data_IF_700043957539
#
_entry.id   IF_700043957539
#
_cell.length_a   1.000
_cell.length_b   1.000
_cell.length_c   1.000
_cell.angle_alpha   90.00
_cell.angle_beta   90.00
_cell.angle_gamma   90.00
#
_symmetry.space_group_name_H-M   'P 1'
#
loop_
_entity.id
_entity.type
_entity.pdbx_description
1 polymer ?
#
# COMPACT_ATOMS: atom_id res chain seq x y z
N UNK A 1 40.41 8.24 7.72
CA UNK A 1 39.99 6.88 8.51
C UNK A 1 39.12 6.48 6.56
N UNK A 2 39.29 5.16 6.27
CA UNK A 2 38.78 4.65 5.01
C UNK A 2 37.53 3.94 5.85
N UNK A 3 36.19 4.19 5.41
CA UNK A 3 34.85 3.54 5.72
C UNK A 3 34.88 1.92 4.28
N UNK A 4 34.40 1.16 5.24
CA UNK A 4 34.31 -0.16 4.76
C UNK A 4 32.70 -0.47 4.45
N UNK A 5 32.36 -1.07 3.34
CA UNK A 5 31.12 -1.49 2.67
C UNK A 5 30.44 -3.12 3.62
N UNK A 6 30.86 -2.75 4.66
CA UNK A 6 30.62 -4.02 5.61
C UNK A 6 28.74 -4.01 6.35
N UNK A 7 28.34 -5.43 6.02
CA UNK A 7 27.36 -6.14 5.59
C UNK A 7 26.36 -5.84 6.97
N UNK A 8 27.60 -6.18 8.22
CA UNK A 8 26.73 -5.96 9.67
C UNK A 8 25.97 -4.24 9.68
N UNK A 9 27.14 -3.08 9.47
CA UNK A 9 26.58 -2.04 9.42
C UNK A 9 25.23 -1.87 8.47
N UNK A 10 25.84 -2.08 7.29
CA UNK A 10 24.15 -2.21 6.55
C UNK A 10 22.55 -2.43 7.00
N UNK A 11 22.83 -3.53 7.43
CA UNK A 11 21.88 -3.88 8.20
C UNK A 11 21.57 -3.46 9.58
N UNK A 12 22.22 -2.41 10.01
CA UNK A 12 21.55 -1.97 11.31
C UNK A 12 20.88 -0.57 10.94
N UNK A 13 20.88 -0.15 9.41
CA UNK A 13 20.71 1.19 8.71
C UNK A 13 18.97 1.03 8.70
N UNK A 14 18.12 1.76 9.25
CA UNK A 14 16.68 2.07 8.74
C UNK A 14 16.55 2.23 7.13
N UNK A 15 15.93 1.19 6.72
CA UNK A 15 15.92 1.39 4.85
C UNK A 15 14.62 2.34 4.88
N UNK A 16 15.13 3.39 3.84
CA UNK A 16 13.23 4.70 3.66
C UNK A 16 12.37 3.32 2.76
N UNK A 17 11.39 3.67 3.66
CA UNK A 17 9.77 2.89 2.75
C UNK A 17 9.38 4.14 1.29
N UNK A 18 9.00 3.93 0.78
CA UNK A 18 8.24 4.36 -0.42
C UNK A 18 7.60 5.83 0.59
N UNK A 19 7.01 5.73 1.51
CA UNK A 19 6.66 6.79 2.64
C UNK A 19 7.32 7.79 2.90
N UNK A 20 8.59 7.32 3.20
CA UNK A 20 9.62 8.18 3.23
C UNK A 20 10.09 8.92 2.41
N UNK A 21 10.35 8.46 1.19
CA UNK A 21 10.48 9.22 0.28
C UNK A 21 9.45 10.55 -0.31
N UNK A 22 8.60 10.43 0.03
CA UNK A 22 7.63 11.09 -0.21
C UNK A 22 7.30 12.20 1.01
N UNK A 23 8.07 12.17 2.43
CA UNK A 23 8.01 13.13 3.52
C UNK A 23 9.42 13.64 2.72
N UNK A 24 10.57 13.31 2.46
CA UNK A 24 11.60 13.70 1.89
C UNK A 24 11.53 14.40 0.86
N UNK A 25 10.66 14.23 -0.24
CA UNK A 25 10.61 15.41 -1.37
C UNK A 25 9.54 16.62 -0.80
N UNK A 26 9.21 16.61 -0.12
CA UNK A 26 8.57 17.63 0.59
C UNK A 26 9.55 18.72 1.58
N UNK A 27 9.04 19.93 1.45
CA UNK A 27 10.20 20.61 1.59
C UNK A 27 9.80 21.38 3.44
N UNK A 28 11.06 21.12 4.40
CA UNK A 28 10.44 21.44 5.69
C UNK A 28 9.97 22.82 5.87
N UNK A 29 9.16 23.48 6.76
CA UNK A 29 9.17 24.98 6.94
C UNK A 29 10.32 25.66 6.99
N UNK A 30 10.20 26.93 7.08
CA UNK A 30 11.38 27.75 7.31
C UNK A 30 11.22 27.75 8.79
N UNK A 31 12.55 27.56 9.43
CA UNK A 31 12.78 27.61 10.88
C UNK A 31 12.63 26.27 11.66
N UNK A 32 11.92 25.12 11.00
CA UNK A 32 12.02 23.78 11.25
C UNK A 32 13.11 23.23 11.60
N UNK A 33 13.89 23.77 11.25
CA UNK A 33 15.98 22.78 11.24
C UNK A 33 16.74 24.11 12.10
N UNK A 34 17.35 23.16 13.34
CA UNK A 34 17.62 24.17 14.01
C UNK A 34 19.13 25.08 13.75
N UNK A 35 19.27 26.08 13.17
CA UNK A 35 20.42 26.54 12.57
C UNK A 35 21.81 26.29 13.80
N UNK A 36 21.65 26.14 14.63
CA UNK A 36 22.46 26.37 16.25
C UNK A 36 22.59 24.86 16.67
N UNK A 37 23.56 24.40 17.86
CA UNK A 37 23.76 23.48 18.25
C UNK A 37 24.29 22.09 18.15
N UNK A 38 24.12 21.26 18.09
CA UNK A 38 24.80 19.77 17.29
C UNK A 38 23.99 19.33 16.29
N UNK A 39 25.45 18.90 15.25
CA UNK A 39 24.76 18.06 14.01
C UNK A 39 23.68 17.29 13.72
N UNK A 40 24.12 16.43 14.73
CA UNK A 40 22.46 15.45 14.77
C UNK A 40 21.55 16.17 14.92
N UNK A 41 20.57 17.46 15.59
CA UNK A 41 19.51 18.33 15.99
C UNK A 41 19.54 18.66 14.09
N UNK A 42 20.28 18.57 12.83
CA UNK A 42 19.59 18.73 11.78
C UNK A 42 18.81 18.06 11.14
N UNK A 43 19.27 16.73 11.36
CA UNK A 43 18.76 15.35 10.57
C UNK A 43 17.66 14.89 11.73
N UNK A 44 17.37 15.16 12.71
CA UNK A 44 16.87 15.03 13.78
C UNK A 44 15.02 14.86 13.28
N UNK A 45 14.26 14.40 13.29
CA UNK A 45 12.75 14.65 13.30
C UNK A 45 11.86 15.75 13.99
N UNK A 46 10.86 16.25 13.69
CA UNK A 46 10.16 17.46 13.99
C UNK A 46 9.42 17.27 15.06
N UNK A 47 9.19 15.82 15.51
CA UNK A 47 8.45 14.70 16.96
C UNK A 47 9.56 15.22 17.74
N UNK A 48 10.64 15.07 17.41
CA UNK A 48 11.62 14.98 18.31
C UNK A 48 12.09 16.55 19.36
N UNK A 49 11.83 16.25 20.76
CA UNK A 49 11.84 17.46 21.18
C UNK A 49 13.78 17.49 21.36
N UNK A 50 13.71 18.66 21.43
CA UNK A 50 15.64 18.87 21.38
C UNK A 50 16.25 18.53 22.49
N UNK A 51 17.11 17.71 22.66
CA UNK A 51 17.69 17.34 24.03
C UNK A 51 18.81 18.22 24.70
N UNK A 52 18.20 18.96 26.05
CA UNK A 52 19.40 19.63 26.44
C UNK A 52 20.69 18.87 27.37
N UNK A 53 21.37 19.05 26.11
CA UNK A 53 23.22 18.69 26.58
C UNK A 53 23.50 19.82 27.09
N UNK A 54 24.21 19.64 28.12
CA UNK A 54 25.22 20.66 28.54
C UNK A 54 26.23 21.09 27.73
N UNK A 55 26.68 22.42 27.32
CA UNK A 55 27.77 22.97 25.92
C UNK A 55 27.68 24.43 26.43
N UNK A 56 28.89 25.02 25.88
CA UNK A 56 29.12 26.64 25.90
C UNK A 56 28.17 27.54 26.17
N UNK A 57 28.61 28.43 27.03
CA UNK A 57 27.30 29.95 26.60
C UNK A 57 27.26 30.21 25.21
N UNK A 58 25.84 30.60 24.82
CA UNK A 58 25.75 30.88 23.48
C UNK A 58 25.70 29.77 23.08
N UNK A 59 26.02 28.80 22.64
CA UNK A 59 25.62 27.29 21.94
C UNK A 59 23.93 27.60 21.80
N UNK A 60 23.34 27.77 22.23
CA UNK A 60 22.06 27.87 21.73
C UNK A 60 21.40 29.36 21.92
N UNK A 61 21.07 29.38 20.91
CA UNK A 61 20.05 30.16 20.33
C UNK A 61 19.13 30.40 19.56
N UNK A 62 17.69 29.70 21.01
CA UNK A 62 16.50 29.47 20.65
C UNK A 62 15.54 30.43 19.86
N UNK A 63 15.72 30.70 18.84
CA UNK A 63 14.89 31.58 17.82
C UNK A 63 13.40 31.16 17.07
N UNK A 64 12.58 32.16 17.18
CA UNK A 64 11.40 31.27 16.28
C UNK A 64 11.28 31.93 15.01
N UNK A 65 11.34 33.26 14.81
CA UNK A 65 10.72 33.82 13.85
C UNK A 65 11.71 35.14 13.91
N UNK A 66 11.39 36.39 13.17
CA UNK A 66 12.54 37.45 13.07
C UNK A 66 11.31 38.29 13.44
N UNK A 67 11.92 39.30 14.28
CA UNK A 67 10.50 40.23 15.25
C UNK A 67 9.43 40.86 14.29
N UNK A 68 8.64 41.09 14.55
CA UNK A 68 7.46 41.75 13.86
C UNK A 68 6.76 40.72 12.81
N UNK A 69 6.87 39.48 12.75
CA UNK A 69 6.52 38.70 11.75
C UNK A 69 5.56 37.62 12.99
N UNK A 70 4.47 37.43 12.08
CA UNK A 70 3.24 36.11 13.29
C UNK A 70 4.29 35.06 13.16
N UNK A 71 4.04 35.16 14.82
CA UNK A 71 4.52 33.28 14.70
C UNK A 71 3.56 32.47 14.29
N UNK A 72 2.55 32.26 14.41
CA UNK A 72 1.26 31.48 14.08
C UNK A 72 0.80 31.84 12.59
N UNK A 73 1.69 30.90 11.04
CA UNK A 73 1.03 31.37 10.40
C UNK A 73 -0.04 30.34 9.55
N UNK A 74 -1.51 31.14 9.13
CA UNK A 74 -1.90 29.76 7.91
C UNK A 74 -1.38 30.03 7.06
N UNK A 75 -1.31 28.87 6.36
CA UNK A 75 -1.01 28.91 4.92
C UNK A 75 -2.20 29.81 3.97
N UNK A 76 -2.19 30.26 2.93
CA UNK A 76 -3.32 30.43 2.48
C UNK A 76 -4.54 29.21 1.98
N UNK A 77 -3.85 28.11 1.89
CA UNK A 77 -4.56 26.97 1.39
C UNK A 77 -5.06 25.82 2.08
N UNK A 78 -4.15 26.40 3.64
CA UNK A 78 -4.55 25.48 4.63
C UNK A 78 -5.74 25.20 4.90
N UNK A 79 -6.69 23.43 5.06
CA UNK A 79 -8.07 23.40 4.88
C UNK A 79 -8.24 23.44 6.30
N UNK A 80 -9.89 23.39 6.84
CA UNK A 80 -9.94 24.04 8.05
C UNK A 80 -9.72 22.55 9.11
N UNK A 81 -8.98 22.57 9.84
CA UNK A 81 -8.45 21.15 10.22
C UNK A 81 -9.45 21.31 11.37
N UNK A 82 -10.68 20.40 11.18
CA UNK A 82 -11.54 20.21 12.24
C UNK A 82 -11.07 19.12 14.01
N UNK A 83 -9.82 18.76 13.63
CA UNK A 83 -9.22 17.68 14.56
C UNK A 83 -8.55 17.81 15.45
N UNK A 84 -8.55 19.29 15.67
CA UNK A 84 -8.24 19.74 17.25
C UNK A 84 -9.07 21.25 17.58
N UNK A 85 -10.64 21.60 17.48
CA UNK A 85 -11.15 22.37 17.82
C UNK A 85 -10.76 23.53 18.80
N UNK A 86 -10.50 22.74 20.12
CA UNK A 86 -9.85 23.43 21.45
C UNK A 86 -8.33 24.08 21.29
N UNK A 87 -7.78 23.51 20.31
CA UNK A 87 -5.90 23.85 20.57
C UNK A 87 -5.58 23.06 21.78
N UNK A 88 -5.74 22.04 22.33
CA UNK A 88 -4.93 21.55 22.94
C UNK A 88 -3.29 20.95 22.55
N UNK A 89 -3.17 20.56 21.45
CA UNK A 89 -2.01 20.48 20.71
C UNK A 89 -0.98 21.43 20.55
N UNK A 90 -1.69 22.59 20.56
CA UNK A 90 -1.04 23.87 20.40
C UNK A 90 -1.40 25.23 21.36
N UNK A 91 -0.67 25.01 22.17
CA UNK A 91 -0.92 26.43 23.24
C UNK A 91 -0.72 27.74 22.29
N UNK A 92 -1.79 28.23 21.51
CA UNK A 92 -1.17 30.04 20.83
C UNK A 92 -1.02 30.90 21.88
N UNK A 93 -0.48 30.80 22.56
CA UNK A 93 -0.02 32.55 23.43
C UNK A 93 0.42 33.70 22.38
N UNK A 94 -0.53 34.37 22.89
CA UNK A 94 0.29 36.12 22.30
C UNK A 94 1.73 35.90 22.74
N UNK A 95 2.55 37.25 21.40
CA UNK A 95 3.96 37.25 22.07
C UNK A 95 3.93 38.71 21.27
N UNK A 96 4.69 39.60 22.12
CA UNK A 96 4.43 40.69 21.88
C UNK A 96 5.94 41.01 20.58
N UNK A 97 6.78 40.20 20.99
CA UNK A 97 7.88 40.33 19.56
C UNK A 97 7.67 39.80 18.50
N UNK A 98 6.56 39.04 18.18
CA UNK A 98 6.27 38.88 16.97
C UNK A 98 4.35 39.43 16.20
N UNK A 99 4.08 40.45 16.90
CA UNK A 99 3.35 41.16 16.88
C UNK A 99 3.85 41.93 15.44
N UNK A 100 2.87 42.18 14.67
CA UNK A 100 3.09 42.35 13.19
C UNK A 100 2.74 44.45 13.33
N UNK A 101 1.96 44.29 13.96
CA UNK A 101 1.44 45.73 14.31
C UNK A 101 2.52 46.36 15.24
N UNK A 102 3.08 45.83 16.22
CA UNK A 102 4.39 46.37 16.76
C UNK A 102 5.36 46.70 15.96
N UNK A 103 5.53 46.55 14.86
CA UNK A 103 7.08 46.72 13.81
C UNK A 103 7.19 48.03 14.19
N UNK A 104 6.73 49.25 13.83
CA UNK A 104 6.94 50.64 13.99
C UNK A 104 7.66 50.67 15.12
N UNK A 105 7.14 50.04 16.35
CA UNK A 105 7.54 50.34 17.49
C UNK A 105 9.28 49.70 17.72
N UNK A 106 9.30 48.40 16.82
CA UNK A 106 10.62 47.76 17.59
C UNK A 106 11.45 48.23 16.59
N UNK A 107 11.04 48.85 15.23
CA UNK A 107 12.22 49.45 14.15
C UNK A 107 12.57 50.17 14.79
N UNK A 108 12.06 51.27 15.84
CA UNK A 108 13.06 51.98 16.01
C UNK A 108 14.55 51.98 16.56
N UNK A 109 15.56 52.27 16.31
CA UNK A 109 16.92 51.91 16.36
C UNK A 109 17.13 52.24 18.04
N UNK A 110 16.93 52.55 18.84
CA UNK A 110 17.01 52.89 20.51
C UNK A 110 16.20 51.89 20.97
N UNK A 111 15.25 51.25 20.31
CA UNK A 111 14.20 50.14 21.14
C UNK A 111 15.19 49.05 20.66
N UNK A 112 15.87 48.50 19.19
CA UNK A 112 16.47 47.41 18.76
C UNK A 112 17.73 47.46 19.72
N UNK A 113 18.54 48.53 20.30
CA UNK A 113 19.51 48.51 21.21
C UNK A 113 19.53 47.98 22.57
N UNK A 114 18.14 48.51 23.28
CA UNK A 114 17.47 47.78 24.20
C UNK A 114 17.05 46.73 24.68
N UNK A 115 16.47 45.99 23.73
CA UNK A 115 16.11 44.41 23.10
C UNK A 115 17.63 43.68 22.97
N UNK A 116 18.52 43.98 22.44
CA UNK A 116 20.05 43.34 22.69
C UNK A 116 20.13 43.49 23.38
N UNK A 117 19.98 44.29 24.39
CA UNK A 117 20.96 45.05 25.77
C UNK A 117 20.56 43.63 26.80
N UNK A 118 18.68 43.59 26.53
CA UNK A 118 18.01 42.65 27.08
C UNK A 118 17.97 41.40 26.76
N UNK A 119 19.03 41.54 25.89
CA UNK A 119 18.84 39.73 25.18
C UNK A 119 18.00 38.96 24.98
N UNK A 120 16.61 39.99 24.53
CA UNK A 120 15.63 39.60 23.98
C UNK A 120 15.22 39.14 22.59
N UNK A 121 16.27 39.55 21.94
CA UNK A 121 16.41 39.67 20.56
C UNK A 121 17.98 39.15 20.00
N UNK A 122 18.11 38.27 19.01
CA UNK A 122 19.79 37.91 17.92
C UNK A 122 19.82 39.07 17.41
N UNK A 123 21.04 39.63 17.21
CA UNK A 123 21.94 40.41 16.56
C UNK A 123 20.77 40.55 14.61
N UNK A 124 20.30 39.22 14.41
CA UNK A 124 19.61 39.09 13.07
C UNK A 124 18.24 39.16 13.47
N UNK A 125 17.86 40.32 14.04
CA UNK A 125 16.06 40.69 14.70
C UNK A 125 15.93 39.32 14.97
N UNK A 126 15.67 38.45 15.50
CA UNK A 126 15.45 37.48 15.48
C UNK A 126 14.59 37.39 16.76
N UNK A 127 13.65 37.17 17.36
CA UNK A 127 13.38 36.85 19.03
C UNK A 127 13.31 35.33 19.31
N UNK A 128 14.51 35.64 20.53
CA UNK A 128 14.53 34.25 21.87
C UNK A 128 13.34 33.74 21.96
N UNK A 129 13.89 32.72 22.80
CA UNK A 129 12.78 31.76 23.34
C UNK A 129 13.00 30.88 24.57
N UNK A 130 12.44 30.17 25.01
CA UNK A 130 12.62 28.93 25.81
C UNK A 130 12.39 27.74 25.59
N UNK A 131 13.94 27.12 25.34
CA UNK A 131 13.31 25.51 25.06
C UNK A 131 12.11 25.05 24.85
N UNK A 132 11.40 25.45 25.73
CA UNK A 132 9.37 24.91 25.85
C UNK A 132 9.01 25.85 24.72
N UNK A 133 9.14 26.53 24.46
CA UNK A 133 8.30 27.67 23.58
C UNK A 133 8.83 27.06 22.02
N UNK A 134 10.43 26.72 21.87
CA UNK A 134 11.21 26.68 20.65
C UNK A 134 10.56 24.82 20.48
N UNK A 135 10.18 24.17 21.61
CA UNK A 135 9.83 23.05 21.32
C UNK A 135 7.85 22.90 20.85
N UNK A 136 7.17 23.75 21.16
CA UNK A 136 5.92 23.65 20.87
C UNK A 136 5.48 24.62 19.61
N UNK A 137 6.85 25.69 19.06
CA UNK A 137 6.82 25.85 17.80
C UNK A 137 7.56 24.59 16.92
N UNK A 138 8.18 24.06 17.19
CA UNK A 138 8.68 22.78 16.54
C UNK A 138 7.28 21.72 16.29
N UNK A 139 6.59 21.58 16.88
CA UNK A 139 5.56 20.75 17.40
C UNK A 139 4.38 21.37 16.08
N UNK A 140 4.35 22.89 15.96
CA UNK A 140 3.76 23.59 15.15
C UNK A 140 4.44 23.30 14.10
N UNK A 141 5.11 23.40 13.32
CA UNK A 141 6.14 23.34 12.69
C UNK A 141 6.14 21.85 11.90
N UNK A 142 5.76 21.06 12.81
CA UNK A 142 5.37 19.78 12.77
C UNK A 142 4.29 19.69 12.30
N UNK A 143 3.40 20.03 12.35
CA UNK A 143 1.55 19.85 12.33
C UNK A 143 1.79 20.38 10.72
N UNK A 144 2.09 21.87 10.19
CA UNK A 144 1.67 22.49 9.36
C UNK A 144 2.82 21.20 8.11
N UNK A 145 3.61 20.51 8.41
CA UNK A 145 4.18 19.94 7.39
C UNK A 145 4.03 18.68 7.03
N UNK A 146 3.61 17.74 7.90
CA UNK A 146 2.64 16.50 8.00
C UNK A 146 0.90 16.97 7.46
N UNK A 147 0.23 18.35 7.31
CA UNK A 147 -0.83 18.75 6.50
C UNK A 147 -0.43 19.38 5.25
N UNK A 148 1.05 19.60 5.01
CA UNK A 148 1.39 19.07 3.52
C UNK A 148 1.79 18.15 3.14
N UNK A 149 1.91 17.26 3.75
CA UNK A 149 2.37 15.44 3.33
C UNK A 149 0.99 14.92 2.81
N UNK A 150 0.16 15.02 3.78
CA UNK A 150 -1.49 14.78 3.64
C UNK A 150 -1.98 15.19 2.57
N UNK A 151 -1.88 16.38 2.06
CA UNK A 151 -2.52 16.81 1.12
C UNK A 151 -1.51 16.42 -0.20
N UNK A 152 -0.37 16.31 -0.12
CA UNK A 152 0.46 15.55 -1.08
C UNK A 152 -0.36 14.26 -1.68
N UNK A 153 0.08 13.32 -0.48
CA UNK A 153 -0.69 11.73 -0.23
C UNK A 153 -1.94 11.98 -1.14
N UNK A 154 -2.94 12.56 -0.42
CA UNK A 154 -4.55 12.63 -0.98
C UNK A 154 -4.44 12.76 -2.56
N UNK A 155 -3.47 13.81 -2.91
CA UNK A 155 -3.42 14.26 -4.78
C UNK A 155 -2.91 13.40 -5.57
N UNK A 156 -2.18 12.82 -4.52
CA UNK A 156 -1.26 11.17 -5.30
C UNK A 156 -2.29 10.25 -5.34
N UNK A 157 -3.11 10.25 -4.26
CA UNK A 157 -4.30 8.99 -4.22
C UNK A 157 -5.01 9.42 -5.28
N UNK A 158 -5.80 10.44 -5.63
CA UNK A 158 -6.41 11.29 -6.23
C UNK A 158 -6.62 10.96 -7.72
N UNK A 159 -5.26 10.93 -8.52
CA UNK A 159 -4.47 11.29 -9.62
C UNK A 159 -4.49 9.75 -10.02
N UNK A 160 -4.20 8.98 -8.69
CA UNK A 160 -4.19 7.07 -8.90
C UNK A 160 -5.29 6.80 -9.36
N UNK A 161 -6.39 7.05 -8.68
CA UNK A 161 -8.00 6.83 -8.59
C UNK A 161 -8.42 7.39 -10.37
N UNK A 162 -8.44 8.50 -10.62
CA UNK A 162 -8.49 9.19 -11.60
C UNK A 162 -8.28 8.35 -12.63
N UNK A 163 -6.75 7.75 -12.90
CA UNK A 163 -6.05 7.22 -13.89
C UNK A 163 -6.94 5.61 -14.09
N UNK A 164 -7.09 4.72 -12.83
CA UNK A 164 -7.87 3.69 -13.44
C UNK A 164 -9.12 3.73 -13.39
N UNK A 165 -9.64 4.70 -12.78
CA UNK A 165 -11.02 4.97 -13.53
C UNK A 165 -11.23 5.30 -15.35
N UNK A 166 -10.28 6.27 -15.78
CA UNK A 166 -9.80 6.15 -17.03
C UNK A 166 -9.87 5.06 -17.66
N UNK A 167 -8.19 4.42 -17.24
CA UNK A 167 -8.46 2.89 -18.31
C UNK A 167 -9.13 1.79 -18.06
N UNK A 168 -10.12 2.04 -17.09
CA UNK A 168 -11.43 1.25 -17.19
C UNK A 168 -12.52 1.44 -18.17
N UNK A 169 -12.72 2.84 -17.94
CA UNK A 169 -13.73 3.65 -19.13
C UNK A 169 -13.10 3.42 -20.63
N UNK A 170 -11.86 3.33 -20.72
CA UNK A 170 -11.18 3.28 -22.49
C UNK A 170 -11.51 1.54 -22.75
N UNK A 171 -11.06 0.77 -21.59
CA UNK A 171 -11.33 -0.66 -21.86
C UNK A 171 -13.02 -0.97 -21.79
N UNK A 172 -14.03 -0.14 -21.12
CA UNK A 172 -15.19 -0.59 -21.39
C UNK A 172 -15.42 0.04 -22.83
N UNK A 173 -14.94 1.09 -23.30
CA UNK A 173 -14.89 1.85 -24.47
C UNK A 173 -14.62 0.56 -26.13
N UNK A 174 -13.35 0.47 -25.52
CA UNK A 174 -12.73 -0.78 -26.60
C UNK A 174 -13.69 -2.05 -26.47
N UNK A 175 -14.35 -2.22 -25.76
CA UNK A 175 -14.93 -3.59 -25.52
C UNK A 175 -16.60 -3.73 -25.99
N UNK A 176 -17.15 -1.79 -26.43
CA UNK A 176 -18.33 -1.63 -26.90
C UNK A 176 -17.88 -2.00 -28.17
N UNK A 177 -17.23 -1.16 -29.20
CA UNK A 177 -16.63 -1.29 -30.11
C UNK A 177 -16.40 -2.46 -30.74
N UNK A 178 -16.27 -3.51 -29.65
CA UNK A 178 -15.67 -4.86 -30.28
C UNK A 178 -17.50 -5.59 -30.74
N UNK A 179 -18.07 -5.21 -29.78
CA UNK A 179 -19.77 -5.62 -29.75
C UNK A 179 -20.50 -5.25 -30.69
N UNK A 180 -20.41 -3.64 -31.42
CA UNK A 180 -20.96 -3.52 -32.04
C UNK A 180 -20.02 -4.05 -33.66
N UNK A 181 -19.34 -3.67 -34.20
CA UNK A 181 -18.31 -4.57 -34.82
C UNK A 181 -19.14 -5.78 -35.08
N UNK A 182 -19.20 -6.51 -33.95
CA UNK A 182 -19.92 -7.79 -34.34
C UNK A 182 -21.59 -7.95 -34.54
N UNK A 183 -21.99 -6.77 -33.90
CA UNK A 183 -23.41 -6.38 -34.20
C UNK A 183 -23.13 -6.57 -35.57
N UNK A 184 -22.54 -5.52 -36.28
CA UNK A 184 -22.68 -5.03 -37.56
C UNK A 184 -22.65 -6.61 -38.80
N UNK A 185 -21.07 -7.30 -38.61
CA UNK A 185 -21.05 -8.12 -39.69
C UNK A 185 -22.08 -9.00 -39.25
N UNK A 186 -22.81 -9.55 -38.23
CA UNK A 186 -23.72 -10.52 -37.76
C UNK A 186 -25.36 -9.60 -38.62
N UNK A 187 -25.85 -7.91 -38.69
CA UNK A 187 -26.53 -7.51 -39.42
C UNK A 187 -26.44 -7.60 -41.07
N UNK A 188 -25.71 -7.08 -41.79
CA UNK A 188 -24.65 -7.49 -42.95
C UNK A 188 -24.90 -9.15 -43.76
N UNK A 189 -24.43 -9.92 -42.21
CA UNK A 189 -24.72 -11.37 -42.65
C UNK A 189 -25.97 -11.98 -43.11
N UNK A 190 -26.53 -11.10 -41.87
CA UNK A 190 -28.19 -11.51 -42.26
C UNK A 190 -28.82 -11.17 -43.26
N UNK A 191 -28.57 -9.80 -43.64
CA UNK A 191 -29.36 -9.42 -45.12
C UNK A 191 -28.90 -9.89 -45.89
N UNK A 192 -27.65 -10.59 -45.84
CA UNK A 192 -27.44 -11.93 -47.18
C UNK A 192 -28.37 -12.61 -47.24
N UNK A 193 -28.44 -12.89 -45.59
CA UNK A 193 -29.09 -14.53 -45.61
C UNK A 193 -30.52 -13.78 -46.13
N UNK A 194 -30.88 -12.97 -45.73
CA UNK A 194 -32.32 -12.32 -46.05
C UNK A 194 -32.53 -11.98 -47.61
N UNK A 195 -31.26 -12.09 -48.31
CA UNK A 195 -31.36 -11.52 -50.05
C UNK A 195 -31.52 -13.27 -50.82
N UNK A 196 -30.21 -13.46 -50.42
CA UNK A 196 -30.35 -15.06 -50.55
C UNK A 196 -31.87 -16.01 -50.10
N UNK A 197 -32.52 -16.13 -49.03
CA UNK A 197 -33.69 -16.20 -48.71
C UNK A 197 -34.65 -15.89 -49.78
N UNK A 198 -34.68 -14.70 -49.96
CA UNK A 198 -36.00 -13.66 -50.79
C UNK A 198 -35.94 -14.49 -52.37
N UNK A 199 -35.03 -14.84 -52.66
CA UNK A 199 -34.38 -15.41 -53.76
C UNK A 199 -34.72 -17.06 -53.77
N UNK A 200 -34.64 -17.62 -52.68
CA UNK A 200 -34.86 -19.11 -52.80
C UNK A 200 -36.07 -19.29 -52.15
N UNK A 201 -37.06 -18.49 -51.67
CA UNK A 201 -38.46 -18.25 -51.38
C UNK A 201 -39.53 -17.34 -52.33
N UNK A 202 -38.85 -16.56 -53.72
CA UNK A 202 -39.89 -16.78 -54.96
C UNK A 202 -39.01 -18.22 -56.02
N UNK A 203 -38.28 -18.94 -55.48
CA UNK A 203 -37.88 -20.20 -55.88
C UNK A 203 -39.01 -21.15 -55.42
N UNK A 204 -39.25 -21.31 -54.22
CA UNK A 204 -40.38 -21.92 -53.21
C UNK A 204 -41.61 -21.74 -53.65
N UNK A 205 -41.87 -20.51 -53.59
CA UNK A 205 -43.32 -20.28 -54.42
C UNK A 205 -43.90 -20.64 -55.91
N UNK A 206 -42.80 -20.14 -56.92
CA UNK A 206 -42.67 -20.74 -58.10
C UNK A 206 -42.95 -22.44 -57.67
N UNK A 207 -41.79 -23.29 -57.09
CA UNK A 207 -42.47 -24.76 -56.65
C UNK A 207 -43.38 -25.23 -56.08
N UNK A 208 -43.96 -24.43 -55.47
CA UNK A 208 -44.98 -24.77 -54.22
C UNK A 208 -46.21 -24.58 -54.87
N UNK A 209 -46.59 -23.17 -56.01
CA UNK A 209 -47.33 -23.29 -56.96
C UNK A 209 -47.89 -24.47 -57.80
N UNK A 210 -46.50 -25.26 -58.08
CA UNK A 210 -46.34 -26.63 -58.59
C UNK A 210 -46.95 -27.50 -57.87
N UNK A 211 -46.58 -27.82 -56.32
CA UNK A 211 -46.57 -28.61 -55.20
C UNK A 211 -48.00 -28.57 -54.94
N UNK A 212 -48.45 -27.15 -54.52
CA UNK A 212 -49.98 -27.14 -54.51
C UNK A 212 -51.04 -27.49 -55.09
N UNK A 213 -50.69 -27.86 -56.79
CA UNK A 213 -51.78 -28.58 -57.67
C UNK A 213 -51.15 -29.60 -57.13
N UNK A 214 -50.43 -30.37 -56.71
CA UNK A 214 -50.53 -31.64 -56.41
C UNK A 214 -51.24 -32.01 -54.78
N UNK A 215 -50.50 -30.93 -54.22
CA UNK A 215 -50.90 -31.13 -52.32
C UNK A 215 -52.59 -31.27 -52.08
N UNK A 216 -53.33 -30.51 -53.28
CA UNK A 216 -55.09 -30.37 -53.51
C UNK A 216 -55.43 -31.92 -53.70
N UNK A 217 -54.57 -32.30 -54.57
CA UNK A 217 -54.67 -34.30 -54.45
C UNK A 217 -54.49 -35.08 -53.68
N UNK A 218 -54.04 -34.09 -52.35
CA UNK A 218 -53.78 -35.20 -51.01
C UNK A 218 -54.49 -34.77 -49.94
N UNK A 219 -54.45 -33.63 -49.76
CA UNK A 219 -54.67 -33.34 -48.19
C UNK A 219 -56.32 -33.77 -48.09
N UNK A 220 -57.27 -34.14 -48.99
CA UNK A 220 -58.46 -34.70 -48.76
C UNK A 220 -58.79 -35.87 -47.77
N UNK A 221 -57.57 -36.64 -47.59
CA UNK A 221 -57.62 -37.82 -46.73
C UNK A 221 -56.97 -37.94 -45.71
N UNK A 222 -57.20 -37.05 -44.72
CA UNK A 222 -56.22 -36.97 -43.18
C UNK A 222 -57.06 -36.78 -41.57
N UNK A 223 -58.13 -35.81 -41.87
CA UNK A 223 -58.50 -34.66 -40.48
C UNK A 223 -58.35 -35.69 -39.36
N UNK A 224 -58.24 -37.31 -38.85
CA UNK A 224 -59.10 -37.94 -38.08
C UNK A 224 -58.61 -38.52 -37.15
N UNK A 225 -58.02 -37.73 -35.89
CA UNK A 225 -56.77 -38.66 -35.20
C UNK A 225 -56.80 -38.90 -34.24
N UNK A 226 -56.66 -37.07 -33.03
CA UNK A 226 -56.93 -37.21 -31.75
C UNK A 226 -57.57 -36.29 -30.76
N UNK A 227 -56.87 -35.73 -29.78
CA UNK A 227 -57.14 -35.07 -28.67
C UNK A 227 -55.93 -34.89 -27.57
N UNK A 228 -56.45 -35.69 -26.45
CA UNK A 228 -56.11 -35.68 -25.19
C UNK A 228 -54.70 -35.24 -24.42
N UNK A 229 -54.83 -34.31 -23.17
CA UNK A 229 -53.38 -34.55 -22.37
C UNK A 229 -53.01 -33.08 -21.81
N UNK A 230 -52.64 -33.08 -20.35
CA UNK A 230 -51.65 -31.99 -20.17
C UNK A 230 -52.23 -30.50 -19.66
N UNK A 231 -52.38 -30.11 -18.98
CA UNK A 231 -52.58 -30.24 -17.32
C UNK A 231 -51.58 -30.43 -16.84
N UNK A 232 -51.03 -30.44 -15.32
CA UNK A 232 -49.92 -30.74 -14.39
C UNK A 232 -48.56 -30.62 -14.81
N UNK A 233 -48.06 -29.15 -14.68
CA UNK A 233 -47.05 -28.87 -13.93
C UNK A 233 -46.91 -27.71 -13.14
N UNK A 234 -48.31 -27.53 -12.10
CA UNK A 234 -48.06 -26.51 -11.17
C UNK A 234 -46.63 -27.40 -10.24
N UNK A 235 -46.68 -26.29 -8.83
CA UNK A 235 -46.15 -26.99 -7.57
C UNK A 235 -44.69 -26.56 -7.37
N UNK A 236 -43.83 -26.48 -8.57
CA UNK A 236 -42.48 -26.63 -7.87
C UNK A 236 -41.89 -24.72 -8.12
N UNK A 237 -42.41 -24.09 -7.38
CA UNK A 237 -42.40 -22.43 -7.01
C UNK A 237 -42.82 -22.14 -5.70
N UNK A 238 -41.56 -22.15 -5.13
CA UNK A 238 -41.38 -21.35 -3.27
C UNK A 238 -40.30 -21.58 -3.25
N UNK A 239 -40.40 -20.60 -2.11
CA UNK A 239 -38.80 -20.15 -1.34
C UNK A 239 -37.07 -19.77 -2.07
N UNK A 240 -36.91 -18.52 -2.17
CA UNK A 240 -35.81 -18.12 -0.87
C UNK A 240 -35.28 -15.68 -0.95
N UNK A 241 -36.05 -15.58 -0.23
CA UNK A 241 -35.81 -14.32 0.53
C UNK A 241 -35.96 -14.29 1.64
N UNK A 242 -35.27 -13.17 2.47
CA UNK A 242 -33.94 -13.30 2.45
C UNK A 242 -33.68 -12.44 4.06
N UNK A 243 -32.01 -11.78 3.73
CA UNK A 243 -31.61 -11.77 5.00
C UNK A 243 -31.13 -10.11 5.06
N UNK A 244 -31.86 -9.13 5.87
CA UNK A 244 -31.60 -8.05 6.62
C UNK A 244 -32.18 -7.55 7.76
N UNK A 245 -30.98 -7.37 8.48
CA UNK A 245 -31.48 -6.28 9.52
C UNK A 245 -29.92 -6.57 10.44
N UNK A 246 -29.12 -5.37 10.62
CA UNK A 246 -27.94 -4.94 11.06
C UNK A 246 -28.05 -4.54 12.52
N UNK A 247 -27.21 -5.07 13.56
CA UNK A 247 -26.81 -3.70 14.48
C UNK A 247 -28.15 -2.80 15.10
N UNK A 248 -27.56 -2.85 16.58
CA UNK A 248 -27.26 -1.88 17.49
C UNK A 248 -27.35 -1.84 19.05
N UNK A 249 -26.43 -1.05 20.03
CA UNK A 249 -26.37 -0.94 21.18
C UNK A 249 -25.23 -1.62 21.69
N UNK A 250 -24.50 -1.45 23.27
CA UNK A 250 -23.22 -1.37 23.87
C UNK A 250 -22.49 -0.32 23.36
N UNK A 251 -22.76 1.01 23.80
CA UNK A 251 -21.80 1.53 24.30
C UNK A 251 -22.04 2.41 25.35
N UNK A 252 -21.26 1.87 26.54
CA UNK A 252 -21.58 2.02 27.90
C UNK A 252 -20.49 1.77 28.40
N UNK A 253 -19.97 2.48 30.40
CA UNK A 253 -18.49 2.05 31.05
C UNK A 253 -17.75 2.81 30.62
N UNK A 254 -17.43 3.87 31.58
CA UNK A 254 -17.28 4.38 32.73
C UNK A 254 -16.40 3.71 33.87
N UNK A 255 -16.04 4.25 35.26
CA UNK A 255 -15.33 4.22 35.92
C UNK A 255 -13.80 4.41 35.62
N UNK A 256 -13.01 5.44 36.13
CA UNK A 256 -12.26 5.81 37.49
C UNK A 256 -12.30 5.04 38.60
N UNK A 257 -11.42 5.54 39.65
CA UNK A 257 -10.37 6.71 39.96
C UNK A 257 -9.40 6.33 41.05
N UNK A 258 -7.55 6.91 40.84
CA UNK A 258 -7.37 7.48 42.34
C UNK A 258 -6.62 6.58 43.40
N UNK A 259 -6.37 6.44 44.13
CA UNK A 259 -4.82 7.60 44.85
C UNK A 259 -4.02 7.24 45.67
N UNK A 260 -2.91 7.70 45.98
CA UNK A 260 -2.48 8.91 46.30
C UNK A 260 -2.42 8.58 48.07
N UNK A 261 -1.39 8.34 48.99
CA UNK A 261 -0.72 9.44 49.61
C UNK A 261 0.79 8.95 50.06
N UNK A 262 2.02 9.31 51.38
CA UNK A 262 1.76 10.42 52.41
C UNK A 262 3.13 10.90 52.23
N UNK A 263 3.07 11.75 53.17
CA UNK A 263 4.55 11.90 54.17
C UNK A 263 5.98 12.02 53.40
N UNK A 264 6.78 13.45 53.58
CA UNK A 264 6.96 14.54 54.01
C UNK A 264 8.68 13.80 55.63
N UNK A 265 9.42 14.27 55.90
CA UNK A 265 9.89 15.13 56.93
C UNK A 265 11.18 15.42 57.31
N UNK A 266 12.23 15.27 56.05
CA UNK A 266 13.48 15.46 56.10
C UNK A 266 14.22 17.06 55.93
N UNK A 267 13.36 17.79 56.80
CA UNK A 267 13.98 19.61 56.89
C UNK A 267 14.91 19.55 57.81
N UNK A 268 15.17 20.73 57.93
CA UNK A 268 16.40 21.56 58.58
C UNK A 268 17.59 21.01 58.90
N UNK A 269 18.26 19.77 58.52
CA UNK A 269 19.70 19.60 58.74
C UNK A 269 20.92 20.10 57.66
N UNK A 270 20.39 21.13 56.69
CA UNK A 270 21.30 21.12 55.23
C UNK A 270 21.75 22.70 55.31
N UNK A 271 21.69 23.65 56.38
CA UNK A 271 21.88 24.73 56.09
C UNK A 271 23.22 25.32 56.42
N UNK A 272 24.11 24.88 57.54
CA UNK A 272 25.41 24.62 57.37
C UNK A 272 26.34 24.20 56.45
N UNK A 273 26.15 23.15 56.00
CA UNK A 273 26.88 22.77 54.71
C UNK A 273 27.18 23.54 53.68
N UNK A 274 26.22 24.43 53.79
CA UNK A 274 25.93 25.47 52.58
C UNK A 274 26.57 26.06 51.79
N UNK A 275 28.03 27.07 52.57
CA UNK A 275 29.05 27.86 52.21
C UNK A 275 30.14 27.08 51.49
N UNK A 276 30.26 25.42 52.72
CA UNK A 276 31.86 25.48 52.33
C UNK A 276 31.48 24.50 50.93
N UNK A 277 30.24 24.39 50.23
CA UNK A 277 29.62 24.56 48.83
C UNK A 277 30.25 25.31 48.07
N UNK A 278 29.99 26.12 47.89
CA UNK A 278 29.82 26.95 47.27
C UNK A 278 31.51 27.44 46.08
N UNK A 279 32.29 27.79 47.36
CA UNK A 279 33.97 27.90 47.13
C UNK A 279 34.46 27.20 46.13
N UNK A 280 34.25 25.50 46.69
CA UNK A 280 34.44 24.66 45.88
C UNK A 280 33.73 24.70 44.68
N UNK A 281 32.87 24.68 44.24
CA UNK A 281 31.50 25.22 43.14
C UNK A 281 31.75 26.16 42.12
N UNK A 282 32.71 26.96 42.62
CA UNK A 282 33.58 27.97 41.47
C UNK A 282 34.31 27.33 40.83
N UNK A 283 35.91 26.97 41.46
CA UNK A 283 36.60 26.19 41.05
C UNK A 283 35.95 24.93 39.78
N UNK A 284 35.38 23.92 40.43
CA UNK A 284 34.47 22.89 39.89
C UNK A 284 33.56 23.58 38.65
N UNK A 285 33.42 24.86 38.67
CA UNK A 285 32.38 24.70 37.54
C UNK A 285 33.34 25.35 36.58
N UNK A 286 34.26 26.24 36.57
CA UNK A 286 35.50 26.53 35.71
C UNK A 286 35.96 25.34 35.11
N UNK A 287 36.26 24.73 35.44
CA UNK A 287 36.65 22.98 35.61
C UNK A 287 35.69 21.92 34.92
N UNK A 288 34.34 22.29 35.51
CA UNK A 288 33.22 22.01 34.78
C UNK A 288 32.81 22.50 32.69
N UNK A 289 33.27 23.90 33.23
CA UNK A 289 33.02 24.44 31.71
C UNK A 289 33.95 23.90 30.53
N UNK A 290 35.35 24.02 30.87
CA UNK A 290 36.43 23.64 30.30
C UNK A 290 36.38 22.26 29.94
N UNK A 291 35.63 21.15 30.90
CA UNK A 291 35.28 19.99 30.36
C UNK A 291 33.75 20.12 29.40
N UNK A 292 32.81 20.56 29.64
CA UNK A 292 31.87 21.04 28.68
C UNK A 292 31.94 21.19 27.37
N UNK A 293 33.10 21.77 27.24
CA UNK A 293 33.42 22.64 26.12
C UNK A 293 34.24 21.33 25.03
N UNK A 294 35.10 20.75 25.50
CA UNK A 294 35.88 19.49 25.24
C UNK A 294 34.91 18.53 24.85
N UNK A 295 33.99 17.94 25.96
CA UNK A 295 33.07 17.29 24.97
C UNK A 295 31.69 17.65 24.32
N UNK A 296 31.76 19.02 24.03
CA UNK A 296 30.85 19.54 23.36
C UNK A 296 31.88 19.63 21.99
N UNK A 297 32.75 20.13 21.90
CA UNK A 297 33.81 19.97 20.59
C UNK A 297 33.69 18.20 20.14
N UNK A 298 33.82 17.45 20.81
CA UNK A 298 34.34 15.88 20.62
C UNK A 298 33.01 15.29 20.33
N UNK A 299 31.70 15.68 20.83
CA UNK A 299 30.35 15.46 20.87
C UNK A 299 29.90 15.64 19.22
N UNK A 300 30.39 17.21 18.46
CA UNK A 300 30.07 17.96 17.02
C UNK A 300 30.95 16.91 16.35
N UNK A 301 32.11 16.59 16.78
CA UNK A 301 32.89 15.93 15.25
C UNK A 301 32.43 14.66 15.52
N UNK A 302 32.24 13.61 16.60
CA UNK A 302 31.40 12.45 16.83
C UNK A 302 30.45 12.03 15.89
N UNK A 303 29.53 13.45 15.80
CA UNK A 303 28.28 13.29 14.82
C UNK A 303 28.08 13.77 13.34
N UNK A 304 29.44 14.55 13.20
CA UNK A 304 29.97 14.31 11.90
C UNK A 304 30.22 13.44 11.61
N UNK A 305 31.44 12.38 12.58
CA UNK A 305 31.57 11.32 11.74
C UNK A 305 30.57 10.41 11.95
N UNK A 306 29.49 10.04 12.60
CA UNK A 306 27.98 9.39 12.54
C UNK A 306 27.38 9.64 11.55
N UNK A 307 27.58 10.96 10.53
CA UNK A 307 26.64 11.47 9.53
C UNK A 307 26.69 11.19 8.34
N UNK A 308 28.26 11.24 8.19
CA UNK A 308 28.99 10.91 7.06
C UNK A 308 29.32 9.22 6.92
N UNK A 309 29.54 8.51 8.05
CA UNK A 309 29.06 6.77 7.90
C UNK A 309 27.63 6.46 7.41
N UNK A 310 26.92 7.12 7.93
CA UNK A 310 25.25 7.02 7.88
C UNK A 310 25.20 6.90 6.09
N UNK A 311 25.34 8.33 5.93
CA UNK A 311 25.49 8.74 4.24
C UNK A 311 26.31 7.63 3.30
N UNK A 312 27.72 7.51 3.47
CA UNK A 312 28.62 6.68 2.99
C UNK A 312 27.63 5.19 3.10
N UNK A 313 26.97 4.71 3.57
CA UNK A 313 26.57 3.54 3.87
C UNK A 313 25.51 3.75 2.71
N UNK A 314 24.56 4.31 3.03
CA UNK A 314 23.48 4.60 2.23
C UNK A 314 23.72 4.65 0.31
N UNK A 315 25.08 5.46 0.31
CA UNK A 315 25.63 5.00 -0.81
C UNK A 315 25.81 3.93 -1.98
N UNK A 316 26.56 3.17 -0.80
CA UNK A 316 26.75 1.38 -0.79
C UNK A 316 26.10 0.66 -0.80
N UNK A 317 24.71 0.99 -0.03
CA UNK A 317 22.98 0.35 -0.27
C UNK A 317 22.43 0.37 -1.96
N UNK A 318 22.80 2.09 -2.16
CA UNK A 318 22.46 2.65 -3.17
C UNK A 318 22.92 1.81 -4.50
N UNK A 319 24.10 1.62 -4.40
CA UNK A 319 25.29 0.95 -5.18
C UNK A 319 25.02 -0.37 -6.07
N UNK A 320 25.11 -1.25 -4.56
CA UNK A 320 24.41 -2.53 -4.50
C UNK A 320 22.92 -2.84 -4.74
N UNK A 321 22.52 -1.79 -4.84
CA UNK A 321 20.83 -1.86 -5.44
C UNK A 321 20.95 -1.60 -7.21
N UNK A 322 21.64 -0.80 -7.17
CA UNK A 322 21.73 -0.22 -8.83
C UNK A 322 22.11 -2.15 -9.69
N UNK A 323 23.34 -2.38 -9.13
CA UNK A 323 24.13 -3.79 -9.77
C UNK A 323 23.65 -4.53 -9.55
N UNK A 324 22.49 -4.67 -8.53
CA UNK A 324 21.39 -5.78 -8.56
C UNK A 324 20.15 -5.84 -9.79
N UNK A 325 19.66 -4.73 -9.60
CA UNK A 325 18.35 -4.31 -10.70
C UNK A 325 19.09 -4.28 -12.01
N UNK A 326 20.18 -4.22 -12.44
CA UNK A 326 20.88 -4.10 -13.56
C UNK A 326 20.97 -6.26 -13.91
N UNK A 327 21.61 -6.64 -12.78
CA UNK A 327 21.86 -8.18 -13.20
C UNK A 327 20.49 -8.97 -13.11
N UNK A 328 19.34 -8.31 -12.56
CA UNK A 328 17.96 -8.91 -12.45
C UNK A 328 17.39 -8.51 -14.28
N UNK A 329 17.43 -7.72 -14.61
CA UNK A 329 16.94 -6.91 -15.77
C UNK A 329 17.44 -7.47 -16.73
N UNK A 330 18.76 -7.73 -16.83
CA UNK A 330 19.67 -8.57 -18.02
C UNK A 330 19.20 -9.99 -17.81
N UNK A 331 18.51 -10.57 -16.70
CA UNK A 331 18.21 -12.16 -16.74
C UNK A 331 16.91 -12.12 -16.97
N UNK A 332 16.11 -11.14 -16.84
CA UNK A 332 14.51 -11.16 -17.11
C UNK A 332 14.72 -10.58 -18.69
N UNK A 333 15.44 -10.46 -19.75
CA UNK A 333 15.40 -9.80 -20.87
C UNK A 333 15.55 -10.95 -21.62
N UNK A 334 16.61 -12.60 -21.07
CA UNK A 334 17.32 -13.19 -21.66
C UNK A 334 16.42 -14.55 -21.26
N UNK A 335 15.31 -14.40 -20.23
CA UNK A 335 14.17 -15.39 -20.40
C UNK A 335 13.29 -14.73 -21.12
N UNK A 336 12.84 -13.40 -21.84
CA UNK A 336 12.02 -12.90 -22.54
C UNK A 336 12.37 -13.49 -24.11
N UNK A 337 13.72 -12.82 -23.87
CA UNK A 337 14.23 -13.66 -25.40
C UNK A 337 14.12 -14.78 -25.87
N UNK A 338 14.10 -16.18 -24.63
CA UNK A 338 14.37 -17.37 -24.54
C UNK A 338 12.36 -17.84 -24.91
N UNK A 339 11.54 -17.00 -24.42
CA UNK A 339 10.50 -17.61 -24.46
C UNK A 339 9.70 -16.86 -25.50
N UNK A 340 9.95 -15.57 -26.18
CA UNK A 340 9.79 -15.67 -27.56
C UNK A 340 10.53 -16.64 -28.63
N UNK A 341 11.62 -16.98 -28.29
CA UNK A 341 12.29 -17.93 -29.48
C UNK A 341 11.78 -19.36 -29.35
N UNK A 342 10.80 -19.59 -28.13
CA UNK A 342 9.86 -20.69 -27.81
C UNK A 342 8.59 -20.83 -28.53
N UNK A 343 7.98 -19.25 -28.35
CA UNK A 343 6.95 -18.83 -28.95
C UNK A 343 6.81 -19.00 -30.81
N UNK A 344 8.19 -18.72 -30.99
CA UNK A 344 8.94 -18.37 -32.52
C UNK A 344 8.68 -19.82 -33.26
N UNK A 345 9.54 -21.12 -32.69
CA UNK A 345 9.05 -22.27 -32.41
C UNK A 345 7.90 -22.58 -32.69
N UNK A 346 7.05 -22.63 -31.67
CA UNK A 346 5.72 -23.22 -31.66
C UNK A 346 5.19 -22.59 -32.90
N UNK A 347 5.18 -21.01 -33.25
CA UNK A 347 4.37 -20.55 -34.35
C UNK A 347 4.74 -21.68 -35.47
N UNK A 348 6.26 -21.88 -36.10
CA UNK A 348 6.39 -22.39 -36.66
C UNK A 348 5.40 -23.82 -36.65
N UNK A 349 6.02 -24.89 -35.88
CA UNK A 349 5.26 -26.32 -35.46
C UNK A 349 3.85 -26.03 -36.55
N UNK A 350 3.11 -24.93 -35.59
CA UNK A 350 1.46 -24.94 -35.74
C UNK A 350 1.25 -24.56 -37.03
N UNK A 351 2.12 -23.68 -37.82
CA UNK A 351 2.03 -23.86 -39.25
C UNK A 351 2.19 -24.73 -40.18
N UNK A 352 3.19 -25.24 -39.59
CA UNK A 352 3.44 -26.53 -40.42
C UNK A 352 2.50 -28.01 -40.40
N UNK A 353 2.14 -28.72 -38.83
CA UNK A 353 0.65 -29.15 -38.71
C UNK A 353 -0.33 -28.58 -39.61
N UNK A 354 -0.71 -26.92 -39.73
CA UNK A 354 -2.11 -26.71 -39.94
C UNK A 354 -2.01 -26.88 -41.71
N UNK A 355 -1.03 -26.77 -42.36
CA UNK A 355 -0.14 -27.04 -43.76
C UNK A 355 -0.79 -28.55 -43.79
N UNK A 356 0.10 -29.36 -43.20
CA UNK A 356 -0.27 -30.82 -43.66
C UNK A 356 -1.47 -31.26 -43.36
N UNK A 357 -2.72 -30.56 -42.95
CA UNK A 357 -4.31 -31.02 -42.90
C UNK A 357 -4.69 -30.51 -43.66
N UNK A 358 -4.55 -29.36 -45.06
CA UNK A 358 -5.17 -29.14 -45.98
C UNK A 358 -5.03 -30.46 -47.16
N UNK A 359 -6.07 -30.23 -47.78
CA UNK A 359 -6.21 -31.33 -48.93
C UNK A 359 -5.38 -31.11 -50.30
N UNK A 360 -4.55 -30.73 -50.38
CA UNK A 360 -3.69 -30.30 -51.52
C UNK A 360 -1.70 -30.95 -51.01
N UNK A 361 -1.76 -31.02 -49.44
CA UNK A 361 -0.78 -30.44 -49.25
C UNK A 361 0.04 -31.55 -48.77
N UNK A 362 0.14 -32.91 -49.85
CA UNK A 362 1.07 -34.02 -49.87
C UNK A 362 2.57 -34.04 -50.45
N UNK A 363 2.56 -32.50 -51.10
CA UNK A 363 3.83 -32.93 -52.36
C UNK A 363 4.94 -31.75 -51.92
N UNK A 364 4.70 -31.09 -50.45
CA UNK A 364 5.66 -29.63 -50.00
C UNK A 364 5.72 -29.51 -48.47
N UNK A 365 6.96 -29.29 -47.85
CA UNK A 365 7.11 -28.86 -46.54
C UNK A 365 8.07 -30.16 -45.78
N UNK A 366 9.40 -30.23 -46.04
CA UNK A 366 9.95 -30.68 -44.92
C UNK A 366 10.45 -29.18 -44.39
N UNK A 367 10.20 -29.43 -42.96
CA UNK A 367 10.91 -28.78 -41.98
C UNK A 367 12.49 -29.24 -41.95
N UNK A 368 13.48 -28.54 -42.63
CA UNK A 368 14.88 -28.83 -42.73
C UNK A 368 15.70 -28.23 -41.38
N UNK A 369 14.98 -27.38 -40.42
CA UNK A 369 15.35 -27.19 -39.38
C UNK A 369 15.03 -27.79 -37.90
N UNK A 370 14.97 -28.62 -38.51
CA UNK A 370 14.38 -29.84 -37.19
C UNK A 370 15.13 -30.94 -37.33
N UNK A 371 16.03 -31.68 -38.07
CA UNK A 371 16.81 -32.94 -38.72
C UNK A 371 18.47 -32.65 -38.13
N UNK A 372 18.62 -31.61 -38.42
CA UNK A 372 20.17 -31.17 -38.13
C UNK A 372 20.64 -30.72 -36.63
N UNK A 373 20.66 -31.77 -35.57
CA UNK A 373 21.74 -32.06 -34.74
C UNK A 373 21.42 -33.43 -34.35
N UNK A 374 22.04 -34.44 -34.84
CA UNK A 374 22.91 -35.77 -34.60
C UNK A 374 23.74 -36.49 -35.63
N UNK A 375 24.85 -35.94 -35.14
CA UNK A 375 26.06 -36.68 -35.78
C UNK A 375 26.70 -36.77 -34.98
N UNK A 376 27.67 -38.01 -34.59
CA UNK A 376 28.37 -38.49 -33.50
C UNK A 376 29.94 -38.35 -33.48
N UNK A 377 30.81 -38.58 -33.16
CA UNK A 377 32.36 -38.51 -32.89
C UNK A 377 33.41 -36.93 -33.49
N UNK A 378 33.90 -36.50 -33.08
CA UNK A 378 35.70 -37.11 -32.69
C UNK A 378 35.81 -36.55 -31.32
N UNK A 379 36.73 -37.58 -30.18
CA UNK A 379 37.98 -36.77 -29.69
C UNK A 379 38.23 -35.56 -28.81
N UNK A 380 38.15 -36.15 -27.66
CA UNK A 380 39.09 -35.71 -26.14
C UNK A 380 39.99 -34.43 -26.31
N UNK A 381 39.63 -34.49 -25.01
CA UNK A 381 40.64 -33.32 -23.94
C UNK A 381 40.63 -34.37 -22.77
N UNK A 382 41.37 -34.80 -22.43
CA UNK A 382 41.55 -35.02 -21.13
C UNK A 382 42.13 -34.08 -20.15
N UNK A 383 41.91 -33.71 -19.10
CA UNK A 383 42.55 -33.14 -17.84
C UNK A 383 41.35 -32.94 -16.86
N UNK A 384 41.68 -32.95 -15.81
CA UNK A 384 40.43 -32.77 -14.06
C UNK A 384 41.74 -31.47 -13.82
N UNK A 385 40.85 -30.91 -13.05
CA UNK A 385 41.51 -30.14 -11.54
C UNK A 385 40.34 -31.06 -10.97
N UNK A 386 40.40 -31.83 -9.41
CA UNK A 386 40.25 -31.45 -8.56
C UNK A 386 39.62 -30.44 -7.91
N UNK A 387 38.21 -31.58 -6.87
CA UNK A 387 37.47 -30.18 -5.96
C UNK A 387 38.68 -30.03 -4.67
N UNK A 388 38.87 -28.85 -3.83
CA UNK A 388 39.75 -28.60 -3.14
C UNK A 388 39.12 -28.88 -1.83
N UNK A 389 39.35 -30.21 -1.30
CA UNK A 389 39.38 -30.85 0.18
C UNK A 389 40.30 -30.53 1.07
N UNK A 390 39.77 -28.98 1.58
CA UNK A 390 40.32 -29.03 3.14
C UNK A 390 40.18 -29.38 4.17
N UNK A 391 40.58 -30.69 5.03
CA UNK A 391 40.56 -31.31 5.89
C UNK A 391 40.71 -29.99 7.02
N UNK A 392 40.01 -29.70 7.56
CA UNK A 392 39.92 -29.17 9.17
C UNK A 392 39.48 -29.72 10.16
N UNK A 393 40.01 -31.04 10.65
CA UNK A 393 39.31 -31.92 11.88
C UNK A 393 39.78 -31.60 12.91
N UNK A 394 39.71 -30.53 13.39
CA UNK A 394 40.49 -30.27 14.77
C UNK A 394 39.11 -30.35 16.48
N UNK A 395 39.51 -31.38 16.61
CA UNK A 395 38.94 -31.70 18.00
C UNK A 395 37.75 -31.44 19.03
N UNK A 396 36.49 -32.23 18.77
CA UNK A 396 35.82 -31.83 20.31
C UNK A 396 34.61 -32.93 20.76
N UNK A 397 35.71 -33.78 20.70
CA UNK A 397 35.36 -34.78 21.72
C UNK A 397 34.76 -34.02 24.20
N UNK A 398 34.11 -34.81 24.36
CA UNK A 398 33.74 -34.27 25.89
C UNK A 398 32.66 -32.78 26.08
N UNK A 399 31.74 -32.93 25.80
CA UNK A 399 30.86 -31.96 27.60
C UNK A 399 29.62 -32.17 27.38
N UNK A 400 29.10 -33.31 26.76
CA UNK A 400 27.47 -34.06 26.90
C UNK A 400 27.40 -34.48 28.02
N UNK A 401 27.48 -33.29 29.32
CA UNK A 401 26.85 -33.27 30.68
C UNK A 401 26.79 -31.64 31.57
N UNK A 402 25.83 -31.06 31.24
CA UNK A 402 25.24 -30.29 32.32
C UNK A 402 23.98 -28.95 31.35
N UNK A 403 22.87 -29.33 30.95
CA UNK A 403 21.97 -28.51 30.81
C UNK A 403 20.23 -28.97 30.93
N UNK A 404 20.04 -30.65 30.49
CA UNK A 404 18.78 -30.78 30.60
C UNK A 404 17.69 -30.97 31.93
N UNK A 405 18.19 -30.27 32.78
CA UNK A 405 17.35 -30.17 33.92
C UNK A 405 16.56 -28.54 33.80
N UNK A 406 17.11 -27.72 32.93
CA UNK A 406 16.48 -26.31 32.69
C UNK A 406 15.55 -25.91 31.83
N UNK A 407 15.26 -27.69 30.84
CA UNK A 407 14.42 -27.43 29.65
C UNK A 407 12.66 -28.30 29.71
N UNK A 408 12.83 -29.06 30.90
CA UNK A 408 11.59 -29.63 32.00
C UNK A 408 10.61 -28.67 32.54
N UNK A 409 10.77 -27.93 33.35
CA UNK A 409 10.05 -27.14 34.40
C UNK A 409 9.20 -25.82 32.99
N UNK A 410 10.09 -25.53 32.54
CA UNK A 410 9.25 -24.58 31.53
C UNK A 410 8.24 -24.79 30.60
N UNK A 411 8.06 -26.23 30.53
CA UNK A 411 6.90 -26.42 29.69
C UNK A 411 5.23 -26.80 30.23
N UNK A 412 5.54 -26.66 32.01
CA UNK A 412 4.67 -27.42 32.32
C UNK A 412 3.46 -26.60 32.83
N UNK A 413 4.71 -24.91 33.44
CA UNK A 413 3.76 -24.06 33.82
C UNK A 413 3.59 -22.96 32.51
N UNK A 414 3.27 -23.56 31.39
CA UNK A 414 2.49 -22.92 30.37
C UNK A 414 1.31 -23.93 29.93
N UNK A 415 1.03 -24.69 30.40
CA UNK A 415 -0.70 -25.65 29.97
C UNK A 415 -1.98 -25.04 30.85
N UNK A 416 -1.83 -24.64 32.02
CA UNK A 416 -2.60 -24.28 32.58
C UNK A 416 -3.46 -23.06 32.43
N UNK A 417 -3.26 -22.08 32.31
CA UNK A 417 -3.29 -20.67 32.30
C UNK A 417 -3.39 -20.39 30.49
N UNK A 418 -3.78 -21.37 29.72
CA UNK A 418 -4.79 -21.36 28.52
C UNK A 418 -5.69 -22.25 29.05
N UNK A 419 -6.51 -22.71 29.88
CA UNK A 419 -7.39 -23.88 29.82
C UNK A 419 -8.96 -23.07 31.24
N UNK A 420 -8.63 -21.98 31.64
CA UNK A 420 -9.81 -21.04 32.70
C UNK A 420 -10.36 -19.93 31.44
N UNK A 421 -9.49 -19.71 30.65
CA UNK A 421 -9.50 -18.51 30.10
C UNK A 421 -10.93 -18.42 28.61
N UNK A 422 -11.77 -19.60 28.93
CA UNK A 422 -12.67 -20.45 27.52
C UNK A 422 -13.60 -20.88 28.09
N UNK A 423 -14.74 -20.39 29.21
CA UNK A 423 -15.13 -20.95 29.64
C UNK A 423 -16.32 -20.00 30.95
N UNK A 424 -16.12 -18.68 30.67
CA UNK A 424 -17.33 -17.69 31.03
C UNK A 424 -17.20 -16.45 30.41
N UNK A 425 -17.80 -16.68 29.03
CA UNK A 425 -18.06 -15.56 28.24
C UNK A 425 -19.16 -15.69 27.19
N UNK A 426 -19.76 -16.80 27.29
CA UNK A 426 -20.81 -17.28 26.76
C UNK A 426 -22.42 -16.81 26.95
N UNK A 427 -22.80 -16.73 28.15
CA UNK A 427 -24.20 -17.14 28.93
C UNK A 427 -24.56 -15.57 28.99
N UNK A 428 -23.86 -14.61 29.61
CA UNK A 428 -24.46 -13.08 30.01
C UNK A 428 -24.76 -12.36 28.81
N UNK A 429 -24.55 -12.68 27.73
CA UNK A 429 -24.69 -11.92 26.26
C UNK A 429 -25.71 -12.18 25.41
N UNK A 430 -26.10 -13.24 26.13
CA UNK A 430 -27.43 -13.81 25.07
C UNK A 430 -29.23 -13.19 25.70
N UNK A 431 -29.06 -12.86 27.12
CA UNK A 431 -30.67 -12.38 27.86
C UNK A 431 -30.89 -11.16 27.32
N UNK A 432 -30.12 -10.08 27.20
CA UNK A 432 -30.57 -8.62 27.16
C UNK A 432 -30.60 -8.39 25.69
N UNK A 433 -30.35 -9.49 24.32
CA UNK A 433 -31.11 -9.01 23.56
C UNK A 433 -32.67 -9.51 23.11
N UNK A 434 -33.14 -9.72 24.33
CA UNK A 434 -34.79 -10.42 23.77
C UNK A 434 -36.14 -9.48 23.83
N UNK A 435 -35.90 -8.10 24.58
CA UNK A 435 -36.78 -7.38 25.38
C UNK A 435 -37.32 -5.91 24.45
N UNK A 436 -36.35 -5.81 23.38
CA UNK A 436 -36.92 -4.28 23.11
C UNK A 436 -37.63 -3.75 21.42
N UNK A 437 -37.88 -5.17 20.91
CA UNK A 437 -38.73 -5.13 19.32
C UNK A 437 -39.86 -5.75 19.23
N UNK A 438 -41.45 -5.27 19.82
CA UNK A 438 -42.21 -5.06 18.89
C UNK A 438 -43.19 -4.26 19.74
N UNK A 439 -44.03 -3.43 19.16
CA UNK A 439 -44.67 -3.90 17.43
C UNK A 439 -44.89 -2.81 16.55
N UNK A 440 -45.64 -3.02 15.31
CA UNK A 440 -46.90 -2.20 14.77
C UNK A 440 -47.04 -2.64 13.19
N UNK A 441 -48.00 -3.20 13.19
CA UNK A 441 -48.56 -3.19 11.52
C UNK A 441 -49.20 -1.79 11.13
N UNK A 442 -49.74 -1.68 10.23
CA UNK A 442 -50.83 -1.66 9.22
C UNK A 442 -50.48 -1.70 7.80
N UNK A 443 -51.60 -1.49 7.63
CA UNK A 443 -51.78 -2.27 5.72
C UNK A 443 -51.74 -1.39 4.56
N UNK A 444 -51.62 -1.59 3.67
CA UNK A 444 -52.43 -1.41 2.33
C UNK A 444 -52.52 -2.34 1.35
N UNK A 445 -53.75 -2.87 0.55
CA UNK A 445 -53.48 -3.64 -0.19
C UNK A 445 -53.29 -2.34 -2.21
N UNK A 446 -52.57 -2.98 -2.76
CA UNK A 446 -53.16 -2.48 -4.20
C UNK A 446 -52.69 -3.90 -4.93
N UNK A 447 -53.67 -4.85 -5.49
CA UNK A 447 -53.34 -5.93 -6.49
C UNK A 447 -52.96 -5.12 -7.95
N UNK A 448 -52.85 -5.78 -9.09
CA UNK A 448 -53.10 -5.77 -10.18
C UNK A 448 -52.25 -7.11 -10.70
N UNK A 449 -53.00 -7.89 -11.30
CA UNK A 449 -52.74 -9.28 -12.55
C UNK A 449 -52.37 -8.31 -13.90
N UNK A 450 -51.57 -8.78 -15.17
CA UNK A 450 -51.65 -10.36 -15.17
C UNK A 450 -50.64 -10.93 -15.90
N UNK A 451 -50.65 -12.48 -16.59
CA UNK A 451 -49.39 -13.19 -16.73
C UNK A 451 -49.90 -13.63 -17.84
N UNK A 452 -48.99 -13.29 -18.67
CA UNK A 452 -48.56 -14.57 -19.95
C UNK A 452 -47.55 -14.15 -20.73
N UNK A 453 -47.06 -14.89 -21.50
CA UNK A 453 -46.76 -16.66 -21.80
C UNK A 453 -45.85 -17.27 -22.04
N UNK A 454 -45.73 -18.72 -21.65
CA UNK A 454 -45.44 -19.71 -21.87
C UNK A 454 -43.38 -20.11 -21.99
N UNK A 455 -42.97 -21.28 -21.50
CA UNK A 455 -41.84 -21.69 -21.61
C UNK A 455 -41.87 -22.83 -22.92
N UNK A 456 -41.02 -22.96 -23.76
CA UNK A 456 -40.95 -24.39 -24.07
C UNK A 456 -39.68 -25.34 -23.68
N UNK A 457 -39.09 -26.66 -24.05
CA UNK A 457 -38.40 -27.11 -23.44
C UNK A 457 -36.65 -27.86 -23.75
N UNK A 458 -35.89 -27.21 -23.28
CA UNK A 458 -34.47 -27.71 -23.51
C UNK A 458 -34.58 -29.33 -23.70
N UNK A 459 -34.15 -30.01 -24.60
CA UNK A 459 -33.62 -31.68 -24.01
C UNK A 459 -32.03 -31.59 -24.71
N UNK A 460 -31.12 -32.20 -24.20
CA UNK A 460 -29.69 -32.96 -25.14
C UNK A 460 -29.78 -34.07 -25.94
N UNK A 461 -29.34 -33.63 -27.17
CA UNK A 461 -28.49 -34.95 -27.49
C UNK A 461 -27.25 -34.71 -27.76
N UNK A 462 -26.40 -34.84 -27.23
CA UNK A 462 -24.81 -35.78 -28.13
C UNK A 462 -24.56 -35.41 -29.12
N UNK A 463 -23.16 -35.18 -29.57
CA UNK A 463 -22.40 -35.26 -30.20
C UNK A 463 -22.29 -36.04 -31.67
N UNK A 464 -22.20 -35.03 -32.82
CA UNK A 464 -20.62 -35.48 -33.75
C UNK A 464 -19.91 -34.64 -34.28
N UNK A 465 -19.23 -34.54 -34.82
CA UNK A 465 -18.25 -34.28 -36.06
C UNK A 465 -18.98 -33.36 -37.22
N UNK A 466 -18.74 -32.23 -37.85
CA UNK A 466 -18.99 -32.13 -39.14
C UNK A 466 -17.56 -32.28 -40.02
N UNK A 467 -17.21 -33.51 -40.44
CA UNK A 467 -16.48 -33.85 -41.59
C UNK A 467 -16.52 -35.10 -42.48
N UNK A 468 -17.58 -34.83 -43.03
CA UNK A 468 -17.72 -35.75 -44.30
C UNK A 468 -19.20 -35.05 -45.40
N UNK A 469 -19.00 -34.60 -45.99
CA UNK A 469 -19.66 -34.31 -47.60
C UNK A 469 -19.01 -33.37 -48.41
N UNK A 470 -17.87 -34.00 -49.22
CA UNK A 470 -17.47 -34.04 -50.67
C UNK A 470 -16.20 -35.04 -50.75
N UNK A 471 -17.17 -36.23 -51.21
CA UNK A 471 -16.29 -36.51 -52.30
C UNK A 471 -17.52 -37.94 -52.63
N UNK A 472 -18.43 -37.50 -53.93
CA UNK A 472 -19.21 -38.13 -55.05
C UNK A 472 -19.92 -37.41 -55.81
N UNK A 473 -19.72 -37.76 -57.12
CA UNK A 473 -20.24 -36.89 -58.37
C UNK A 473 -19.66 -35.37 -58.61
N UNK A 474 -19.09 -35.35 -59.65
CA UNK A 474 -18.35 -36.52 -60.77
C UNK A 474 -18.78 -37.10 -61.64
N UNK A 475 -20.17 -36.64 -61.72
CA UNK A 475 -21.40 -37.48 -62.99
C UNK A 475 -22.22 -36.36 -63.47
#
# INVERSE_FOLDING_TARGET
MVWTCNTIDIISLKKPTALDKVIESIPKPKGAIPNFGLPKWKVMPLESKIPMVPGPEGAYNFTRRKIGKKLWTSSSDAEFNLYDPYCHEIKFTYDSLHDEHLVPFFSKANNIKHLLKAGLITRNLEGKCSLKDYNIYRKYLRNLHIDSIKRELRERTRLSHEKQVLEYAEEQARNEVKKLERRERLVEARKKIWKARKLQEEAKIRAQKEKAKILKERMKLLIITKHEEQMMRAAKAKARSESIKQKQKLAAEIEQQKKINTLVDWRKKEHIRKKAREARLKYIQEQKIMAIEEKWKLRHESQKKDIEKEQFLFDCINTQRAIFIKKYNEKIEKEQERMDELLRNMKIFVQCYMARRLPKGKERICCRNYYDDQTPEEKSKKLTPTLPKDNGTMKRKKLTKRKEVSKREKRIKKKSTRKELYSKLDEEQVQELIEEYEPMFNDEYVTTTETKESKETLSLSEDKCRCQIIEALTK
#
